data_IF_299580911725
#
_entry.id   IF_299580911725
#
_cell.length_a   1.000
_cell.length_b   1.000
_cell.length_c   1.000
_cell.angle_alpha   90.00
_cell.angle_beta   90.00
_cell.angle_gamma   90.00
#
_symmetry.space_group_name_H-M   'P 1'
#
loop_
_entity.id
_entity.type
_entity.pdbx_description
1 polymer ?
#
# COMPACT_ATOMS: atom_id res chain seq x y z
N UNK A 1 -30.05 15.55 1.16
CA UNK A 1 -28.70 15.68 0.42
C UNK A 1 -27.72 14.28 0.68
N UNK A 2 -27.32 13.53 0.20
CA UNK A 2 -26.67 12.45 -0.20
C UNK A 2 -25.58 12.77 0.35
N UNK A 3 -24.46 12.26 1.32
CA UNK A 3 -23.00 12.59 1.51
C UNK A 3 -22.34 11.79 0.48
N UNK A 4 -21.19 12.17 0.02
CA UNK A 4 -20.84 11.60 -0.88
C UNK A 4 -19.63 10.65 -0.31
N UNK A 5 -19.82 9.17 -0.65
CA UNK A 5 -18.26 8.71 -0.32
C UNK A 5 -16.90 9.29 -0.73
N UNK A 6 -16.11 9.40 -0.06
CA UNK A 6 -15.32 9.93 -0.34
C UNK A 6 -13.42 8.96 0.19
N UNK A 7 -13.13 8.01 -0.66
CA UNK A 7 -11.75 7.66 0.12
C UNK A 7 -10.95 8.40 -1.09
N UNK A 8 -9.80 8.31 0.19
CA UNK A 8 -8.64 9.09 -0.89
C UNK A 8 -7.58 7.85 -0.14
N UNK A 9 -6.99 9.06 -1.49
CA UNK A 9 -4.94 8.30 -1.57
C UNK A 9 -4.06 9.41 -1.07
N UNK A 10 -3.34 9.66 -0.23
CA UNK A 10 -2.64 10.50 -0.34
C UNK A 10 -0.88 10.16 -0.96
N UNK A 11 -1.04 10.28 -1.92
CA UNK A 11 1.06 10.30 -2.34
C UNK A 11 2.10 11.53 -1.73
N UNK A 12 3.22 10.91 -1.39
CA UNK A 12 4.30 11.70 -1.05
C UNK A 12 5.32 11.57 -1.81
N UNK A 13 6.18 11.73 -2.11
CA UNK A 13 7.46 11.50 -2.87
C UNK A 13 8.32 12.17 -3.00
N UNK A 14 9.21 11.32 -1.63
CA UNK A 14 10.34 11.99 -0.99
C UNK A 14 11.38 11.79 -2.20
N UNK A 15 11.40 11.23 -2.97
CA UNK A 15 12.73 10.67 -4.30
C UNK A 15 12.58 11.83 -5.14
N UNK A 16 13.62 11.78 -6.04
CA UNK A 16 13.81 12.94 -6.94
C UNK A 16 13.29 11.77 -8.21
N UNK A 17 12.54 10.84 -8.06
CA UNK A 17 12.35 10.01 -9.36
C UNK A 17 10.91 10.45 -9.59
N UNK A 18 10.82 10.38 -10.73
CA UNK A 18 9.05 10.71 -10.64
C UNK A 18 8.84 9.60 -10.82
N UNK A 19 7.55 9.51 -10.79
CA UNK A 19 6.47 8.22 -10.36
C UNK A 19 5.45 8.75 -10.97
N UNK A 20 5.64 8.07 -12.31
CA UNK A 20 4.39 8.19 -13.41
C UNK A 20 2.93 7.16 -13.61
N UNK A 21 3.57 6.23 -12.43
CA UNK A 21 2.20 5.12 -12.02
C UNK A 21 1.62 5.98 -11.19
N UNK A 22 1.67 6.93 -10.28
CA UNK A 22 0.64 7.12 -9.01
C UNK A 22 -0.71 7.73 -9.47
N UNK A 23 -1.11 7.88 -10.48
CA UNK A 23 -2.42 8.20 -10.87
C UNK A 23 -3.31 6.36 -10.80
N UNK A 24 -2.03 6.05 -11.53
CA UNK A 24 -3.07 4.35 -11.64
C UNK A 24 -2.83 3.58 -10.33
N UNK A 25 -1.99 3.77 -9.54
CA UNK A 25 -1.97 3.58 -8.23
C UNK A 25 -3.58 3.85 -7.14
N UNK A 26 -3.39 5.46 -7.36
CA UNK A 26 -4.49 6.02 -6.82
C UNK A 26 -6.10 5.28 -7.19
N UNK A 27 -5.96 4.56 -8.58
CA UNK A 27 -7.24 4.32 -9.08
C UNK A 27 -7.55 2.78 -8.38
N UNK A 28 -6.20 2.17 -8.75
CA UNK A 28 -6.33 0.90 -7.87
C UNK A 28 -6.76 0.89 -6.37
N UNK A 29 -6.28 1.27 -5.75
CA UNK A 29 -6.18 1.89 -4.33
C UNK A 29 -7.97 1.88 -3.92
N UNK A 30 -8.35 2.79 -4.40
CA UNK A 30 -9.64 3.37 -4.34
C UNK A 30 -10.16 2.59 -4.34
N UNK A 31 -10.50 1.98 -5.92
CA UNK A 31 -11.04 0.62 -5.98
C UNK A 31 -11.13 -0.14 -5.29
N UNK A 32 -9.74 -0.75 -4.27
CA UNK A 32 -9.65 -1.75 -3.37
C UNK A 32 -10.35 -1.69 -2.39
N UNK A 33 -10.60 0.07 -2.05
CA UNK A 33 -11.08 0.60 -0.95
C UNK A 33 -12.60 0.13 -0.80
N UNK A 34 -13.03 0.15 -2.06
CA UNK A 34 -14.78 0.28 -2.37
C UNK A 34 -14.88 -1.01 -2.68
N UNK A 35 -13.92 -2.32 -2.82
CA UNK A 35 -13.93 -3.27 -2.50
C UNK A 35 -14.09 -3.78 -0.95
N UNK A 36 -13.47 -3.70 -0.40
CA UNK A 36 -13.36 -3.41 1.26
C UNK A 36 -14.59 -2.87 1.58
N UNK A 37 -15.61 -2.36 0.93
CA UNK A 37 -16.71 -1.38 1.48
C UNK A 37 -15.99 -0.03 2.77
N UNK A 38 -15.20 0.22 2.47
CA UNK A 38 -14.67 1.07 3.32
C UNK A 38 -15.06 2.76 2.27
N UNK A 39 -15.86 3.43 3.94
CA UNK A 39 -16.32 4.63 3.08
C UNK A 39 -15.59 5.75 4.00
N UNK A 40 -15.61 7.19 3.47
CA UNK A 40 -14.62 8.11 3.97
C UNK A 40 -13.36 7.92 5.04
N UNK A 41 -12.66 7.04 3.71
CA UNK A 41 -11.33 6.37 4.53
C UNK A 41 -10.16 7.11 3.58
N UNK A 42 -9.29 7.31 4.57
CA UNK A 42 -7.92 7.76 3.90
C UNK A 42 -6.73 7.32 4.24
N UNK A 43 -5.49 6.93 3.93
CA UNK A 43 -4.43 6.58 3.95
C UNK A 43 -3.28 7.08 3.39
N UNK A 44 -1.86 7.33 3.78
CA UNK A 44 -0.47 7.78 2.73
C UNK A 44 -0.04 6.67 2.12
N UNK A 45 0.58 6.95 1.17
CA UNK A 45 2.02 6.47 0.34
C UNK A 45 2.74 7.40 0.51
N UNK A 46 4.04 6.76 0.99
CA UNK A 46 5.02 7.56 1.04
C UNK A 46 5.63 6.96 -0.12
N UNK A 47 6.68 7.56 -0.87
CA UNK A 47 7.85 7.29 -1.88
C UNK A 47 9.50 7.33 -1.06
N UNK A 48 9.81 7.09 -0.82
CA UNK A 48 11.20 6.53 -0.48
C UNK A 48 12.25 5.93 -1.04
N UNK A 49 13.69 6.42 -1.02
CA UNK A 49 14.62 5.46 -1.59
C UNK A 49 15.14 3.99 -0.55
N UNK A 50 16.36 3.94 -0.82
CA UNK A 50 16.50 2.60 -0.17
C UNK A 50 17.08 3.17 1.45
N UNK A 51 17.99 3.98 1.37
CA UNK A 51 18.51 4.98 2.18
C UNK A 51 17.19 5.19 3.42
N UNK A 52 16.55 5.75 3.23
CA UNK A 52 15.11 6.10 3.69
C UNK A 52 15.00 4.90 4.35
N UNK A 53 14.09 3.88 3.38
CA UNK A 53 13.70 3.12 4.44
C UNK A 53 14.61 1.70 5.29
N UNK A 54 15.80 1.47 4.91
CA UNK A 54 16.80 1.88 5.66
C UNK A 54 16.46 1.95 7.10
N UNK A 55 16.82 3.25 7.38
CA UNK A 55 16.85 3.85 8.39
C UNK A 55 15.53 3.98 9.19
N UNK A 56 14.30 3.36 8.32
CA UNK A 56 13.22 3.31 9.12
C UNK A 56 12.92 2.22 9.72
N UNK A 57 13.62 0.99 8.91
CA UNK A 57 13.40 -0.24 9.26
C UNK A 57 14.34 -0.28 10.67
N UNK A 58 15.56 0.23 10.46
CA UNK A 58 16.44 0.06 11.31
C UNK A 58 15.87 0.34 13.08
N UNK A 59 15.19 1.90 12.75
CA UNK A 59 14.82 2.69 13.74
C UNK A 59 13.29 2.16 14.57
N UNK A 60 12.73 1.49 13.41
CA UNK A 60 11.30 1.17 14.45
C UNK A 60 11.18 -0.19 14.18
N UNK A 61 12.06 -1.23 13.32
CA UNK A 61 11.62 -2.75 13.62
C UNK A 61 13.09 -3.20 14.09
N UNK A 62 13.98 -2.63 14.49
CA UNK A 62 15.62 -2.99 15.23
C UNK A 62 15.98 -4.08 14.05
N UNK A 63 15.43 -3.61 12.54
CA UNK A 63 16.08 -4.29 11.06
C UNK A 63 17.01 -3.53 10.98
N UNK A 64 18.54 -3.69 10.97
CA UNK A 64 19.22 -3.31 10.24
C UNK A 64 19.63 -3.41 8.61
N UNK A 65 18.77 -3.00 7.99
CA UNK A 65 19.01 -3.56 6.34
C UNK A 65 17.36 -2.69 5.80
N UNK A 66 17.76 -2.55 4.57
CA UNK A 66 16.47 -2.28 3.83
C UNK A 66 15.58 -3.30 3.48
N UNK A 67 14.41 -2.80 2.76
CA UNK A 67 13.04 -3.68 2.54
C UNK A 67 12.24 -2.61 1.35
N UNK A 68 11.41 -3.88 1.03
CA UNK A 68 10.38 -2.85 -0.15
C UNK A 68 9.45 -2.23 0.48
N UNK A 69 8.89 -2.47 1.57
CA UNK A 69 7.45 -1.69 2.18
C UNK A 69 7.66 -1.53 3.48
N UNK A 70 7.13 -0.55 3.87
CA UNK A 70 6.98 -0.91 5.67
C UNK A 70 5.72 -0.24 5.86
N UNK A 71 4.77 -0.93 6.99
CA UNK A 71 3.01 0.34 6.91
C UNK A 71 3.34 0.38 8.51
N UNK A 72 2.59 1.60 8.33
CA UNK A 72 2.54 1.87 9.82
C UNK A 72 0.41 1.96 10.05
N UNK A 73 0.13 1.45 10.85
CA UNK A 73 -0.75 1.14 10.87
C UNK A 73 -1.43 2.00 12.07
N UNK A 74 -2.55 2.67 11.94
CA UNK A 74 -3.20 3.31 13.24
C UNK A 74 -4.18 2.56 13.70
N UNK A 75 -4.32 3.23 14.80
CA UNK A 75 -5.23 1.77 14.89
C UNK A 75 -6.60 2.23 15.47
N UNK A 76 -7.44 2.55 15.14
CA UNK A 76 -8.05 3.31 14.64
C UNK A 76 -9.64 3.43 15.72
N UNK A 77 -9.85 3.22 16.86
CA UNK A 77 -10.92 3.86 17.00
C UNK A 77 -10.77 5.05 17.44
N UNK A 78 -9.81 5.83 17.53
CA UNK A 78 -9.55 6.71 18.44
C UNK A 78 -10.28 7.93 16.87
N UNK A 79 -9.63 7.05 15.53
CA UNK A 79 -10.12 8.25 14.88
C UNK A 79 -11.70 9.08 14.78
N UNK A 80 -12.50 8.12 15.34
CA UNK A 80 -13.66 8.12 15.57
C UNK A 80 -14.27 9.08 16.53
N UNK A 81 -13.89 9.20 17.78
CA UNK A 81 -13.78 10.26 18.69
C UNK A 81 -14.06 11.54 18.50
N UNK A 82 -13.60 12.21 17.52
CA UNK A 82 -13.40 13.79 17.86
C UNK A 82 -14.85 14.19 16.83
N UNK A 83 -15.67 13.30 16.51
CA UNK A 83 -16.42 13.69 15.92
C UNK A 83 -16.56 13.39 14.26
N UNK A 84 -15.26 13.43 13.92
CA UNK A 84 -14.97 13.47 12.37
C UNK A 84 -15.60 11.73 12.10
N UNK A 85 -16.14 11.97 10.75
CA UNK A 85 -16.31 10.21 10.13
C UNK A 85 -14.89 9.64 8.82
N UNK A 86 -14.05 10.72 8.98
CA UNK A 86 -13.50 10.09 8.34
C UNK A 86 -12.44 9.20 8.96
N UNK A 87 -11.89 8.19 8.35
CA UNK A 87 -10.94 7.22 9.02
C UNK A 87 -9.80 6.87 8.39
N UNK A 88 -8.53 7.43 9.30
CA UNK A 88 -7.23 6.56 8.81
C UNK A 88 -6.61 5.79 9.07
N UNK A 89 -6.19 4.89 7.87
CA UNK A 89 -5.82 3.70 7.92
C UNK A 89 -4.39 3.92 8.54
N UNK A 90 -3.61 4.89 8.09
CA UNK A 90 -2.15 4.86 8.19
C UNK A 90 -1.32 4.99 7.27
N UNK A 91 -0.21 4.67 7.06
CA UNK A 91 1.01 4.90 6.04
C UNK A 91 1.48 3.64 5.64
N UNK A 92 1.99 4.18 4.24
CA UNK A 92 2.77 2.93 3.64
C UNK A 92 4.05 3.71 2.68
N UNK A 93 4.95 3.11 3.04
CA UNK A 93 6.48 3.36 2.32
C UNK A 93 6.81 2.37 2.06
N UNK A 94 7.30 3.00 0.54
CA UNK A 94 7.69 1.86 -0.61
C UNK A 94 8.92 2.05 -0.93
N UNK A 95 9.77 1.45 -0.84
CA UNK A 95 11.09 1.66 -1.67
C UNK A 95 11.28 1.65 -3.26
N UNK A 96 11.16 3.12 -3.87
CA UNK A 96 11.44 3.09 -5.30
C UNK A 96 12.41 2.22 -5.93
N UNK A 97 13.90 2.58 -5.02
CA UNK A 97 14.55 1.31 -5.35
C UNK A 97 14.76 -0.12 -5.50
N UNK A 98 13.87 -0.39 -4.49
CA UNK A 98 13.59 -1.84 -4.20
C UNK A 98 12.40 -2.60 -4.97
N UNK A 99 12.00 -1.87 -5.21
CA UNK A 99 10.68 -2.02 -6.34
C UNK A 99 11.30 -2.20 -8.14
N UNK A 100 12.42 -1.08 -8.07
CA UNK A 100 12.94 -1.57 -9.71
C UNK A 100 13.71 -2.69 -9.36
N UNK A 101 14.53 -3.04 -8.46
CA UNK A 101 15.21 -4.06 -8.60
C UNK A 101 14.18 -5.49 -8.33
N UNK A 102 13.45 -5.57 -7.70
CA UNK A 102 12.50 -6.59 -7.39
C UNK A 102 11.37 -6.85 -8.77
N UNK A 103 11.64 -5.92 -9.49
CA UNK A 103 10.74 -5.87 -10.84
C UNK A 103 11.48 -7.11 -11.75
N UNK A 104 12.85 -6.41 -12.00
CA UNK A 104 13.85 -6.99 -12.64
C UNK A 104 14.42 -8.36 -12.07
N UNK A 105 14.25 -8.98 -10.92
CA UNK A 105 14.92 -9.88 -10.25
C UNK A 105 13.50 -10.58 -10.19
N UNK A 106 12.37 -10.37 -10.30
CA UNK A 106 11.04 -11.42 -10.82
C UNK A 106 10.63 -11.20 -12.43
N UNK A 107 11.06 -10.95 -12.89
CA UNK A 107 11.00 -10.51 -14.39
C UNK A 107 9.51 -9.97 -15.06
N UNK A 108 9.57 -9.19 -13.96
CA UNK A 108 7.81 -8.33 -14.40
C UNK A 108 8.27 -6.72 -14.52
N UNK A 109 7.25 -5.97 -14.69
CA UNK A 109 7.12 -4.34 -15.05
C UNK A 109 7.49 -3.97 -13.71
N UNK A 110 7.83 -2.30 -13.48
CA UNK A 110 8.14 -1.95 -12.99
C UNK A 110 6.33 -1.47 -12.32
N UNK A 111 5.64 -0.91 -13.22
CA UNK A 111 4.22 -1.12 -12.84
C UNK A 111 3.75 -1.81 -11.57
N UNK A 112 3.48 -3.41 -12.34
CA UNK A 112 3.30 -4.27 -11.52
C UNK A 112 3.68 -4.70 -10.30
N UNK A 113 5.13 -4.73 -10.19
CA UNK A 113 5.81 -4.61 -8.39
C UNK A 113 5.43 -3.34 -7.44
N UNK A 114 5.25 -2.18 -8.15
CA UNK A 114 4.81 -0.94 -7.33
C UNK A 114 3.24 -1.06 -7.42
N UNK A 115 2.45 -1.79 -8.10
CA UNK A 115 1.09 -2.06 -7.80
C UNK A 115 1.06 -2.90 -6.50
N UNK A 116 1.92 -4.09 -6.63
CA UNK A 116 1.56 -5.31 -5.86
C UNK A 116 2.07 -4.85 -4.40
N UNK A 117 3.32 -3.41 -4.23
CA UNK A 117 3.61 -3.41 -3.05
C UNK A 117 2.48 -2.30 -2.23
N UNK A 118 1.93 -1.90 -3.18
CA UNK A 118 0.75 -0.74 -2.81
C UNK A 118 -0.18 -1.52 -2.22
N UNK A 119 -1.24 -2.69 -2.54
CA UNK A 119 -1.95 -3.45 -2.31
C UNK A 119 -1.68 -4.01 -1.55
N UNK A 120 -0.50 -4.80 -1.29
CA UNK A 120 0.07 -5.46 0.28
C UNK A 120 0.19 -4.58 0.73
N UNK A 121 0.55 -3.36 1.05
CA UNK A 121 0.70 -2.07 2.25
C UNK A 121 -1.11 -2.31 2.39
N UNK A 122 -1.45 -1.73 1.35
CA UNK A 122 -3.39 -1.11 2.08
C UNK A 122 -3.98 -2.47 2.77
N UNK A 123 -3.46 -4.15 2.35
CA UNK A 123 -4.09 -5.05 3.20
C UNK A 123 -3.73 -5.36 4.39
N UNK A 124 -2.38 -4.79 4.59
CA UNK A 124 -1.59 -4.55 5.98
C UNK A 124 -2.36 -4.00 6.87
N UNK A 125 -2.47 -2.56 6.13
CA UNK A 125 -3.10 -1.45 6.69
C UNK A 125 -4.34 -2.01 7.78
N UNK A 126 -5.25 -3.08 6.60
CA UNK A 126 -6.30 -3.57 7.42
C UNK A 126 -6.22 -4.64 8.15
N UNK A 127 -5.12 -4.82 8.09
CA UNK A 127 -5.01 -6.09 9.21
C UNK A 127 -4.45 -7.55 8.58
N UNK A 128 -5.06 -7.39 7.54
CA UNK A 128 -4.50 -8.81 6.81
C UNK A 128 -3.18 -9.02 7.36
N UNK A 129 -2.37 -10.25 7.59
CA UNK A 129 -1.37 -10.97 7.35
C UNK A 129 -1.57 -11.99 6.69
N UNK A 130 0.03 -12.49 6.91
CA UNK A 130 0.79 -13.60 5.74
C UNK A 130 1.24 -15.11 6.78
N UNK A 131 1.02 -14.87 7.97
CA UNK A 131 1.75 -15.48 9.02
C UNK A 131 1.54 -17.28 8.74
N UNK A 132 0.66 -17.40 8.60
CA UNK A 132 0.10 -19.07 8.32
C UNK A 132 -0.38 -18.85 6.72
N UNK A 133 -0.37 -20.28 6.48
CA UNK A 133 -1.09 -20.91 5.13
C UNK A 133 -1.93 -20.13 4.67
N UNK A 134 -3.14 -20.34 5.39
CA UNK A 134 -4.48 -20.06 5.06
C UNK A 134 -4.74 -17.96 5.15
N UNK A 135 -3.75 -18.01 6.24
CA UNK A 135 -3.92 -16.01 6.22
C UNK A 135 -3.25 -15.74 4.81
N UNK A 136 -2.01 -16.13 4.11
CA UNK A 136 -1.38 -16.08 3.37
C UNK A 136 -2.26 -15.98 2.24
N UNK A 137 -3.18 -17.53 1.74
CA UNK A 137 -4.02 -17.72 0.64
C UNK A 137 -5.33 -15.99 0.84
N UNK A 138 -5.93 -15.61 1.86
CA UNK A 138 -7.06 -14.69 1.85
C UNK A 138 -6.18 -13.43 0.99
N UNK A 139 -4.64 -13.58 2.32
CA UNK A 139 -4.34 -11.87 1.45
C UNK A 139 -3.92 -11.82 -0.32
N UNK A 140 -3.14 -12.66 -0.45
CA UNK A 140 -3.03 -12.53 -1.70
C UNK A 140 -3.90 -13.02 -2.77
N UNK A 141 -4.80 -13.78 -2.25
CA UNK A 141 -6.20 -14.09 -3.36
C UNK A 141 -7.14 -12.61 -3.56
N UNK A 142 -6.89 -11.81 -2.42
CA UNK A 142 -7.50 -10.50 -1.99
C UNK A 142 -6.92 -9.33 -3.26
N UNK A 143 -5.52 -9.80 -2.79
CA UNK A 143 -4.35 -8.82 -3.74
C UNK A 143 -4.69 -9.33 -5.61
N UNK A 144 -4.56 -10.57 -5.20
CA UNK A 144 -4.87 -10.49 -6.88
C UNK A 144 -6.07 -9.99 -7.39
N UNK A 145 -7.00 -10.43 -7.28
CA UNK A 145 -8.78 -9.41 -7.30
C UNK A 145 -8.91 -8.51 -7.95
N UNK A 146 -7.92 -7.87 -6.64
CA UNK A 146 -7.75 -6.36 -7.12
C UNK A 146 -6.81 -6.07 -8.60
N UNK A 147 -5.40 -6.56 -8.48
CA UNK A 147 -4.71 -6.35 -9.80
C UNK A 147 -5.18 -6.94 -10.89
N UNK A 148 -6.18 -8.23 -10.96
CA UNK A 148 -6.37 -8.37 -12.36
C UNK A 148 -7.74 -7.40 -12.72
N UNK A 149 -8.36 -6.28 -11.82
CA UNK A 149 -9.32 -6.04 -12.04
C UNK A 149 -8.64 -4.80 -13.19
N UNK A 150 -7.36 -4.71 -13.35
CA UNK A 150 -6.96 -3.28 -13.67
C UNK A 150 -5.70 -3.82 -14.64
N UNK A 151 -5.85 -5.28 -14.82
CA UNK A 151 -5.45 -5.48 -16.26
C UNK A 151 -4.00 -6.20 -15.60
N UNK A 152 -3.22 -5.80 -13.92
CA UNK A 152 -2.28 -6.00 -13.72
C UNK A 152 -1.90 -7.34 -13.24
N UNK A 153 -1.25 -8.36 -14.19
CA UNK A 153 -1.49 -10.04 -13.86
C UNK A 153 -0.21 -10.54 -13.50
N UNK A 154 -0.27 -11.75 -12.52
CA UNK A 154 0.99 -12.07 -12.53
C UNK A 154 1.61 -12.45 -13.87
N UNK A 155 2.80 -11.73 -14.34
CA UNK A 155 3.73 -12.09 -15.41
C UNK A 155 4.77 -13.70 -15.07
N UNK A 156 4.90 -14.70 -15.83
CA UNK A 156 5.21 -15.42 -15.63
C UNK A 156 6.44 -15.74 -16.60
#
# INVERSE_FOLDING_TARGET
MESEIVNRVIFNNLTEEKVEEEKLLEEVLTFAMKKEKLENTSFDVIFVDNNYIHELNKNYRNIDRETDVITFALEDDDSVINGSSERMLGDIYISLDKAHSQAEEYGHSFKRELSFLAVHGFYHLLGYDHMTEEEEKIMFGKQEEVLQEFGIKKEV
#
